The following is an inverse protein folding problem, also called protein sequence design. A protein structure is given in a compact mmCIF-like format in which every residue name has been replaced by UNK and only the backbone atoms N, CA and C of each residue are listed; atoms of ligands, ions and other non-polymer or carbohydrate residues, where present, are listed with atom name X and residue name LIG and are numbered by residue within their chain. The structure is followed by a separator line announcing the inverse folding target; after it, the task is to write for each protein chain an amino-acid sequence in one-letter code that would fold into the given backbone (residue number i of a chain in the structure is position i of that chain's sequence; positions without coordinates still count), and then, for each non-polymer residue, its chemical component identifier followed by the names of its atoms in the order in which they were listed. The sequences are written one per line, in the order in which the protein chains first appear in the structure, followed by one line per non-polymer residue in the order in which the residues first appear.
data_IF_558046309691
#
_entry.id   IF_558046309691
#
_cell.length_a   1.000
_cell.length_b   1.000
_cell.length_c   1.000
_cell.angle_alpha   90.00
_cell.angle_beta   90.00
_cell.angle_gamma   90.00
#
_symmetry.space_group_name_H-M   'P 1'
#
loop_
_entity.id
_entity.type
_entity.pdbx_description
1 polymer ?
#
# COMPACT_ATOMS: atom_id res chain seq x y z
N UNK A 1 20.17 -11.59 -12.20
CA UNK A 1 19.24 -13.03 -12.96
C UNK A 1 19.98 -13.11 -14.18
N UNK A 2 20.25 -12.52 -14.91
CA UNK A 2 20.59 -12.78 -16.36
C UNK A 2 21.91 -13.50 -16.26
N UNK A 3 23.08 -12.63 -15.83
CA UNK A 3 24.72 -13.51 -15.18
C UNK A 3 24.68 -14.32 -14.94
N UNK A 4 23.77 -14.34 -13.77
CA UNK A 4 24.20 -15.96 -13.07
C UNK A 4 23.26 -16.99 -13.85
N UNK A 5 21.97 -16.90 -14.67
CA UNK A 5 22.00 -17.78 -15.45
C UNK A 5 22.62 -18.06 -16.81
N UNK A 6 23.71 -17.18 -17.35
CA UNK A 6 24.78 -17.28 -18.31
C UNK A 6 25.92 -17.75 -17.80
N UNK A 7 26.16 -18.11 -16.46
CA UNK A 7 27.31 -18.53 -15.62
C UNK A 7 26.93 -20.08 -15.20
N UNK A 8 25.13 -20.45 -14.92
CA UNK A 8 24.79 -21.86 -15.14
C UNK A 8 24.93 -22.17 -16.38
N UNK A 9 25.25 -21.74 -17.72
CA UNK A 9 25.82 -22.56 -18.82
C UNK A 9 27.01 -23.41 -18.95
N UNK A 10 27.67 -22.41 -17.89
CA UNK A 10 29.35 -22.89 -17.81
C UNK A 10 29.79 -24.05 -16.94
N UNK A 11 28.76 -24.46 -15.97
CA UNK A 11 29.37 -25.32 -15.17
C UNK A 11 28.25 -26.20 -14.64
N UNK A 12 28.45 -27.33 -14.00
CA UNK A 12 27.27 -28.16 -13.18
C UNK A 12 27.31 -27.51 -11.64
N UNK A 13 28.52 -27.35 -11.18
CA UNK A 13 28.00 -26.15 -9.87
C UNK A 13 27.37 -25.65 -9.77
N UNK A 14 27.66 -24.48 -11.26
CA UNK A 14 26.83 -23.21 -10.83
C UNK A 14 25.76 -23.29 -11.72
N UNK A 15 24.81 -24.36 -12.49
CA UNK A 15 23.99 -24.46 -12.85
C UNK A 15 23.25 -25.19 -11.36
N UNK A 16 23.71 -26.16 -10.57
CA UNK A 16 23.14 -26.38 -9.53
C UNK A 16 22.75 -25.01 -8.09
N UNK A 17 24.10 -24.17 -8.02
CA UNK A 17 23.58 -23.13 -7.38
C UNK A 17 22.38 -22.21 -8.31
N UNK A 18 22.60 -22.10 -9.13
CA UNK A 18 21.81 -21.19 -9.69
C UNK A 18 20.37 -21.99 -9.50
N UNK A 19 20.02 -23.44 -9.58
CA UNK A 19 18.52 -23.62 -9.42
C UNK A 19 18.34 -23.69 -8.02
N UNK A 20 19.04 -23.43 -7.25
CA UNK A 20 18.89 -22.94 -5.54
C UNK A 20 18.62 -21.67 -4.99
N UNK A 21 18.57 -20.69 -5.77
CA UNK A 21 18.66 -19.50 -5.90
C UNK A 21 17.16 -18.88 -5.28
N UNK A 22 17.59 -18.57 -4.12
CA UNK A 22 15.97 -17.81 -3.14
C UNK A 22 15.23 -17.18 -3.60
N UNK A 23 15.34 -16.12 -5.03
CA UNK A 23 14.89 -15.52 -5.50
C UNK A 23 14.49 -15.02 -7.04
N UNK A 24 13.19 -15.35 -7.27
CA UNK A 24 13.39 -15.27 -8.71
C UNK A 24 12.10 -13.61 -9.03
N UNK A 25 13.03 -12.40 -9.87
CA UNK A 25 12.27 -11.41 -9.98
C UNK A 25 12.44 -11.47 -11.72
N UNK A 26 10.92 -11.06 -12.25
CA UNK A 26 10.90 -11.18 -13.32
C UNK A 26 9.92 -9.70 -13.74
N UNK A 27 10.76 -9.07 -13.96
CA UNK A 27 10.88 -7.43 -14.74
C UNK A 27 11.26 -6.37 -16.02
N UNK A 28 10.89 -5.54 -16.97
CA UNK A 28 10.79 -5.44 -17.82
C UNK A 28 12.55 -5.13 -17.59
N UNK A 29 13.29 -4.56 -16.64
CA UNK A 29 14.96 -5.02 -16.55
C UNK A 29 15.59 -6.46 -16.62
N UNK A 30 15.30 -7.47 -15.53
CA UNK A 30 15.50 -8.64 -16.12
C UNK A 30 15.33 -8.90 -16.73
N UNK A 31 14.70 -8.65 -17.90
CA UNK A 31 14.30 -9.70 -19.19
C UNK A 31 15.09 -8.77 -20.37
N UNK A 32 15.75 -7.56 -19.47
CA UNK A 32 17.09 -6.61 -21.06
C UNK A 32 15.48 -6.55 -22.12
N UNK A 33 14.83 -5.63 -21.95
CA UNK A 33 14.08 -5.41 -22.70
C UNK A 33 14.33 -3.91 -23.25
N UNK A 34 14.93 -3.64 -24.49
CA UNK A 34 15.50 -2.85 -24.77
C UNK A 34 14.02 -1.72 -25.19
N UNK A 35 13.71 -0.69 -24.53
CA UNK A 35 12.77 1.03 -24.59
C UNK A 35 11.91 0.97 -26.13
N UNK A 36 13.13 0.71 -27.29
CA UNK A 36 12.46 0.84 -28.89
C UNK A 36 11.53 -0.56 -29.02
N UNK A 37 10.64 -0.04 -30.17
CA UNK A 37 9.76 -0.75 -30.64
C UNK A 37 8.24 -0.86 -29.65
N UNK A 38 7.40 0.05 -30.74
CA UNK A 38 5.78 0.24 -29.94
C UNK A 38 5.03 -0.68 -31.29
N UNK A 39 5.72 -1.37 -32.14
CA UNK A 39 4.36 -1.84 -33.20
C UNK A 39 4.75 -3.30 -33.36
N UNK A 40 5.28 -3.84 -32.86
CA UNK A 40 5.03 -5.71 -32.61
C UNK A 40 5.01 -6.77 -31.38
N UNK A 41 4.14 -5.94 -30.30
CA UNK A 41 4.17 -6.06 -28.26
C UNK A 41 3.45 -7.13 -28.35
N UNK A 42 2.65 -8.05 -29.22
CA UNK A 42 1.92 -9.19 -28.48
C UNK A 42 2.81 -10.66 -29.36
N UNK A 43 3.35 -10.37 -30.12
CA UNK A 43 4.61 -11.83 -30.51
C UNK A 43 5.59 -11.41 -29.38
N UNK A 44 6.35 -10.14 -28.96
CA UNK A 44 7.31 -10.11 -27.89
C UNK A 44 6.54 -10.75 -26.52
N UNK A 45 5.29 -10.52 -26.06
CA UNK A 45 4.65 -10.90 -25.02
C UNK A 45 4.93 -12.12 -24.82
N UNK A 46 4.33 -13.29 -25.65
CA UNK A 46 4.27 -14.55 -25.70
C UNK A 46 5.87 -15.12 -25.96
N UNK A 47 6.62 -14.43 -26.67
CA UNK A 47 8.22 -14.55 -26.34
C UNK A 47 8.57 -14.64 -24.88
N UNK A 48 8.58 -13.35 -24.45
CA UNK A 48 8.65 -13.46 -23.21
C UNK A 48 7.65 -14.25 -21.94
N UNK A 49 6.71 -14.77 -22.52
CA UNK A 49 5.75 -15.35 -21.39
C UNK A 49 6.23 -16.99 -21.42
N UNK A 50 6.97 -17.36 -22.70
CA UNK A 50 7.50 -18.62 -23.07
C UNK A 50 9.10 -19.03 -22.37
N UNK A 51 9.73 -17.82 -22.24
CA UNK A 51 11.17 -17.95 -21.61
C UNK A 51 10.74 -17.69 -20.20
N UNK A 52 9.89 -16.82 -19.25
CA UNK A 52 9.17 -17.44 -17.70
C UNK A 52 9.06 -18.58 -17.61
N UNK A 53 8.05 -19.38 -18.69
CA UNK A 53 7.48 -20.29 -18.33
C UNK A 53 8.78 -21.62 -18.50
N UNK A 54 9.35 -21.35 -19.36
CA UNK A 54 10.49 -22.24 -19.30
C UNK A 54 11.30 -22.12 -18.20
N UNK A 55 12.09 -21.14 -17.58
CA UNK A 55 12.49 -20.87 -16.64
C UNK A 55 11.82 -21.66 -15.17
N UNK A 56 10.58 -21.12 -15.31
CA UNK A 56 9.93 -22.00 -14.11
C UNK A 56 9.93 -23.27 -14.52
N UNK A 57 9.27 -23.99 -15.16
CA UNK A 57 9.78 -25.66 -15.53
C UNK A 57 10.49 -26.01 -15.08
N UNK A 58 12.28 -25.51 -15.74
CA UNK A 58 12.99 -25.70 -15.02
C UNK A 58 13.56 -25.67 -13.42
N UNK A 59 12.49 -25.21 -13.00
CA UNK A 59 12.78 -25.20 -11.37
C UNK A 59 11.80 -25.45 -10.68
N UNK A 60 11.17 -26.40 -11.42
CA UNK A 60 9.53 -26.99 -10.40
C UNK A 60 10.53 -28.11 -9.87
N UNK A 61 9.99 -27.91 -8.10
CA UNK A 61 10.88 -28.62 -7.26
C UNK A 61 11.29 -28.47 -6.47
N UNK A 62 12.22 -27.30 -6.86
CA UNK A 62 12.81 -25.93 -5.81
C UNK A 62 12.55 -25.04 -5.36
N UNK A 63 13.00 -25.10 -3.70
CA UNK A 63 12.34 -23.89 -3.08
C UNK A 63 12.87 -22.42 -3.63
N UNK A 64 11.26 -21.73 -4.48
CA UNK A 64 11.79 -20.60 -3.97
C UNK A 64 11.21 -19.71 -3.18
N UNK A 65 11.58 -18.80 -2.40
CA UNK A 65 11.67 -18.05 -1.17
C UNK A 65 10.72 -16.81 -1.53
N UNK A 66 11.59 -16.13 -2.19
CA UNK A 66 10.78 -14.56 -3.15
C UNK A 66 10.50 -15.04 -4.58
N UNK A 67 9.18 -14.81 -4.79
CA UNK A 67 9.10 -14.41 -6.08
C UNK A 67 8.17 -13.13 -6.73
N UNK A 68 8.51 -12.40 -7.43
CA UNK A 68 8.40 -11.55 -7.63
C UNK A 68 8.04 -11.02 -9.94
N UNK A 69 6.81 -10.69 -9.82
CA UNK A 69 6.32 -11.04 -10.89
C UNK A 69 5.51 -9.19 -11.17
N UNK A 70 6.16 -8.31 -11.80
CA UNK A 70 6.62 -7.32 -12.24
C UNK A 70 5.94 -6.78 -13.98
N UNK A 71 4.79 -7.31 -14.03
CA UNK A 71 4.33 -7.42 -15.93
C UNK A 71 3.63 -5.86 -15.87
N UNK A 72 3.77 -5.13 -15.31
CA UNK A 72 3.22 -3.51 -15.81
C UNK A 72 2.77 -3.49 -17.03
N UNK A 73 4.58 -3.78 -17.40
CA UNK A 73 4.71 -3.29 -19.13
C UNK A 73 4.28 -4.37 -20.22
N UNK A 74 3.68 -5.59 -19.92
CA UNK A 74 3.02 -6.35 -20.73
C UNK A 74 1.45 -6.02 -20.81
N UNK A 75 1.12 -6.24 -21.99
CA UNK A 75 -0.49 -6.17 -22.59
C UNK A 75 -1.38 -7.19 -21.93
N UNK A 76 -1.27 -8.08 -21.93
CA UNK A 76 -1.79 -9.30 -21.16
C UNK A 76 -1.29 -10.38 -21.23
N UNK A 77 -1.27 -10.99 -19.88
CA UNK A 77 -0.76 -12.29 -19.14
C UNK A 77 -1.90 -13.57 -18.92
N UNK A 78 -2.04 -14.53 -19.88
CA UNK A 78 -3.42 -15.67 -19.75
C UNK A 78 -3.14 -15.89 -18.12
N UNK A 79 -4.11 -16.41 -17.74
CA UNK A 79 -4.54 -16.47 -16.39
C UNK A 79 -3.91 -17.99 -16.01
N UNK A 80 -4.22 -18.65 -16.52
CA UNK A 80 -3.53 -20.02 -16.50
C UNK A 80 -1.93 -20.43 -16.54
N UNK A 81 -1.36 -19.10 -17.26
CA UNK A 81 0.20 -19.73 -16.72
C UNK A 81 0.49 -18.64 -14.97
N UNK A 82 -0.21 -17.58 -14.71
CA UNK A 82 0.13 -17.37 -13.36
C UNK A 82 -0.75 -18.54 -12.30
N UNK A 83 -1.71 -19.36 -12.96
CA UNK A 83 -1.89 -19.95 -11.54
C UNK A 83 -0.97 -21.44 -11.40
N UNK A 84 -0.46 -21.87 -13.25
CA UNK A 84 0.51 -23.42 -13.07
C UNK A 84 1.98 -22.51 -12.15
N UNK A 85 2.42 -21.32 -12.98
CA UNK A 85 3.60 -20.74 -11.99
C UNK A 85 3.16 -20.61 -10.47
N UNK A 86 2.19 -20.37 -9.86
CA UNK A 86 1.75 -19.94 -8.36
C UNK A 86 1.98 -21.54 -7.76
N UNK A 87 1.09 -22.19 -7.95
CA UNK A 87 1.36 -23.81 -7.96
C UNK A 87 2.51 -24.15 -7.72
N UNK A 88 3.47 -24.23 -8.60
CA UNK A 88 4.69 -24.43 -9.04
C UNK A 88 5.55 -23.69 -7.44
N UNK A 89 5.57 -22.86 -7.40
CA UNK A 89 6.60 -22.11 -6.63
C UNK A 89 5.64 -22.36 -4.88
N UNK A 90 4.62 -22.13 -4.92
CA UNK A 90 3.74 -21.75 -3.79
C UNK A 90 4.54 -22.99 -2.60
N UNK A 91 5.10 -24.09 -2.57
CA UNK A 91 5.62 -24.86 -1.67
C UNK A 91 6.96 -23.73 -0.57
N UNK A 92 6.90 -23.30 0.34
CA UNK A 92 8.05 -22.66 0.73
C UNK A 92 8.37 -21.35 0.27
N UNK A 93 7.36 -20.70 -0.21
CA UNK A 93 6.93 -19.57 -0.80
C UNK A 93 7.05 -18.01 0.72
N UNK A 94 8.04 -17.35 0.79
CA UNK A 94 8.24 -16.45 2.03
C UNK A 94 7.67 -14.95 1.40
N UNK A 95 7.65 -14.66 0.35
CA UNK A 95 7.33 -13.27 -0.36
C UNK A 95 7.07 -13.43 -1.97
N UNK A 96 5.86 -13.17 -1.93
CA UNK A 96 4.92 -12.89 -3.23
C UNK A 96 4.86 -11.45 -3.92
N UNK A 97 5.70 -11.15 -4.98
CA UNK A 97 4.81 -10.01 -5.78
C UNK A 97 4.00 -10.24 -7.14
N UNK A 98 3.14 -9.87 -7.17
CA UNK A 98 2.45 -10.20 -8.40
C UNK A 98 1.65 -8.66 -8.92
N UNK A 99 1.96 -7.91 -10.14
CA UNK A 99 1.84 -6.59 -10.69
C UNK A 99 1.76 -6.90 -12.16
N UNK A 100 0.27 -7.26 -12.35
CA UNK A 100 -0.61 -7.47 -13.32
C UNK A 100 -0.48 -6.13 -14.27
N UNK A 101 -0.59 -6.25 -15.59
CA UNK A 101 -1.13 -5.06 -16.43
C UNK A 101 -2.48 -4.44 -16.04
N UNK A 102 -2.21 -3.03 -15.90
CA UNK A 102 -3.76 -2.55 -15.55
C UNK A 102 -4.10 -2.45 -17.17
N UNK A 103 -5.38 -3.73 -17.66
CA UNK A 103 -5.90 -3.02 -18.96
C UNK A 103 -7.67 -2.73 -18.71
N UNK A 104 -7.73 -2.04 -17.37
CA UNK A 104 -8.62 -1.51 -17.41
C UNK A 104 -9.61 -2.72 -16.48
N UNK A 105 -9.75 -4.08 -16.99
CA UNK A 105 -10.64 -4.93 -16.48
C UNK A 105 -10.06 -5.90 -15.72
N UNK A 106 -10.19 -5.98 -14.04
CA UNK A 106 -9.51 -6.93 -13.14
C UNK A 106 -10.47 -8.48 -13.68
N UNK A 107 -9.48 -9.18 -14.43
CA UNK A 107 -10.07 -10.86 -14.85
C UNK A 107 -9.62 -11.67 -14.07
N UNK A 108 -8.31 -11.33 -13.50
CA UNK A 108 -7.31 -12.65 -13.08
C UNK A 108 -7.72 -12.73 -11.36
N UNK A 109 -8.45 -14.19 -11.11
CA UNK A 109 -8.99 -14.23 -9.42
C UNK A 109 -7.30 -14.78 -9.10
N UNK A 110 -7.44 -14.01 -7.41
CA UNK A 110 -5.82 -14.71 -7.08
C UNK A 110 -6.20 -16.18 -6.66
N UNK A 111 -5.84 -17.27 -6.54
CA UNK A 111 -5.98 -18.23 -6.25
C UNK A 111 -5.58 -18.29 -4.84
N UNK A 112 -6.84 -17.98 -4.01
CA UNK A 112 -6.28 -17.74 -2.40
C UNK A 112 -6.47 -19.90 -1.38
N UNK A 113 -6.83 -20.52 -2.14
CA UNK A 113 -6.63 -22.04 -2.04
C UNK A 113 -5.08 -22.74 -2.03
N UNK A 114 -4.26 -21.96 -2.79
CA UNK A 114 -2.58 -22.40 -2.99
C UNK A 114 -2.26 -22.37 -1.52
N UNK A 115 -2.68 -21.34 -0.86
CA UNK A 115 -2.36 -21.00 0.18
C UNK A 115 -2.70 -21.50 1.23
N UNK A 116 -3.44 -22.51 1.49
CA UNK A 116 -3.60 -23.40 2.34
C UNK A 116 -2.82 -23.93 3.34
N UNK A 117 -2.66 -24.82 4.55
CA UNK A 117 -1.80 -24.58 5.45
C UNK A 117 -1.37 -27.00 4.85
N UNK A 118 -2.33 -27.22 4.14
CA UNK A 118 -2.14 -28.66 3.59
C UNK A 118 -0.75 -28.35 2.63
N UNK A 119 -0.23 -27.53 1.81
CA UNK A 119 0.57 -27.17 1.26
C UNK A 119 1.67 -26.33 1.86
N UNK A 120 1.82 -26.19 3.38
CA UNK A 120 2.99 -25.89 3.72
C UNK A 120 3.16 -24.54 3.58
N UNK A 121 2.55 -23.97 2.82
CA UNK A 121 2.51 -22.35 2.82
C UNK A 121 2.93 -21.39 4.06
N UNK A 122 4.17 -20.81 3.95
CA UNK A 122 4.58 -19.76 5.12
C UNK A 122 4.86 -18.60 4.45
N UNK A 123 4.33 -17.96 3.73
CA UNK A 123 4.18 -16.18 3.07
C UNK A 123 4.01 -15.45 4.27
N UNK A 124 4.76 -15.12 3.86
CA UNK A 124 5.17 -13.58 5.00
C UNK A 124 5.08 -11.83 4.77
N UNK A 125 4.82 -11.69 3.23
CA UNK A 125 4.41 -11.04 2.35
C UNK A 125 3.84 -10.84 1.41
N UNK A 126 2.97 -10.10 0.83
CA UNK A 126 1.75 -10.80 -0.22
C UNK A 126 1.86 -8.83 -1.22
N UNK A 127 2.45 -8.88 -1.83
CA UNK A 127 1.99 -7.52 -2.73
C UNK A 127 1.31 -8.01 -4.11
N UNK A 128 -0.28 -7.35 -4.31
CA UNK A 128 -0.96 -7.86 -5.27
C UNK A 128 -1.21 -6.62 -6.06
N UNK A 129 -1.38 -6.46 -7.58
CA UNK A 129 -1.64 -5.12 -8.27
C UNK A 129 -1.88 -5.63 -9.55
N UNK A 130 -3.54 -5.16 -9.82
CA UNK A 130 -4.63 -5.36 -10.84
C UNK A 130 -5.11 -6.72 -10.65
N UNK A 131 -5.90 -7.30 -10.02
CA UNK A 131 -6.38 -8.56 -9.73
C UNK A 131 -7.19 -8.63 -8.62
N UNK A 132 -8.46 -9.88 -8.31
CA UNK A 132 -9.35 -9.79 -7.88
C UNK A 132 -8.76 -10.92 -6.62
N UNK A 133 -9.14 -10.24 -5.38
CA UNK A 133 -8.24 -11.30 -3.85
C UNK A 133 -9.84 -11.54 -3.54
N UNK A 134 -10.40 -12.74 -3.00
CA UNK A 134 -11.42 -12.98 -2.14
C UNK A 134 -10.96 -14.63 -1.57
N UNK A 135 -10.47 -13.88 -0.64
CA UNK A 135 -10.38 -15.00 0.11
C UNK A 135 -11.83 -15.99 0.89
N UNK A 136 -11.92 -16.75 0.24
CA UNK A 136 -13.38 -17.79 1.17
C UNK A 136 -12.80 -18.46 2.62
N UNK A 137 -14.26 -18.12 3.09
CA UNK A 137 -13.45 -18.62 4.57
C UNK A 137 -13.28 -20.23 4.96
N UNK A 138 -11.72 -20.40 5.33
CA UNK A 138 -11.28 -21.29 5.42
C UNK A 138 -10.08 -21.49 4.20
N UNK A 139 -10.41 -21.16 3.06
CA UNK A 139 -10.04 -21.07 1.96
C UNK A 139 -7.95 -20.90 1.95
N UNK A 140 -7.58 -20.08 2.57
CA UNK A 140 -6.20 -19.65 2.86
C UNK A 140 -6.03 -19.61 4.26
N UNK A 141 -4.63 -19.82 4.39
CA UNK A 141 -4.00 -19.07 5.81
C UNK A 141 -3.21 -18.56 6.09
N UNK A 142 -3.12 -17.17 6.01
CA UNK A 142 -2.46 -16.39 6.05
C UNK A 142 -1.82 -15.86 7.54
N UNK A 143 -1.42 -17.13 8.28
CA UNK A 143 -0.59 -17.00 9.79
C UNK A 143 0.41 -16.44 9.91
N UNK A 144 1.17 -16.14 9.02
CA UNK A 144 2.63 -15.91 8.73
C UNK A 144 2.90 -14.66 8.49
N UNK A 145 1.54 -14.02 7.71
CA UNK A 145 1.82 -12.92 6.70
C UNK A 145 1.66 -11.86 7.62
N UNK A 146 2.95 -10.66 7.38
CA UNK A 146 3.28 -9.72 8.34
C UNK A 146 3.04 -8.61 7.73
N UNK A 147 3.12 -8.26 6.19
CA UNK A 147 2.65 -7.67 5.19
C UNK A 147 2.10 -7.78 3.81
N UNK A 148 1.06 -6.78 3.71
CA UNK A 148 -0.09 -7.64 2.97
C UNK A 148 0.05 -5.64 1.71
N UNK A 149 -0.09 -5.57 0.63
CA UNK A 149 0.08 -4.42 -0.23
C UNK A 149 -0.87 -4.44 -1.12
N UNK A 150 -1.92 -3.98 -1.43
CA UNK A 150 -3.06 -4.36 -2.32
C UNK A 150 -3.47 -2.71 -3.28
N UNK A 151 -2.88 -2.96 -4.45
CA UNK A 151 -3.22 -1.62 -5.62
C UNK A 151 -4.14 -2.36 -6.93
N UNK A 152 -5.54 -1.41 -6.96
CA UNK A 152 -5.94 -1.70 -8.16
C UNK A 152 -6.99 -2.95 -7.47
N UNK A 153 -6.93 -3.85 -6.19
CA UNK A 153 -7.55 -5.04 -6.34
C UNK A 153 -8.64 -4.74 -5.81
N UNK A 154 -9.67 -5.78 -6.81
CA UNK A 154 -10.99 -5.62 -6.39
C UNK A 154 -11.25 -6.86 -5.08
N UNK A 155 -12.65 -6.37 -4.05
CA UNK A 155 -12.42 -7.12 -2.84
C UNK A 155 -13.48 -7.12 -2.62
N UNK A 156 -14.90 -8.30 -2.76
CA UNK A 156 -15.95 -8.22 -2.26
C UNK A 156 -16.17 -7.34 -0.92
N UNK A 157 -17.89 -6.81 -1.43
CA UNK A 157 -17.99 -5.64 -0.41
C UNK A 157 -18.86 -6.42 1.10
N UNK A 158 -19.28 -7.76 1.04
CA UNK A 158 -19.72 -8.70 1.97
C UNK A 158 -18.71 -8.92 2.68
N UNK A 159 -17.57 -8.76 2.80
CA UNK A 159 -16.52 -9.43 3.75
C UNK A 159 -15.46 -8.35 4.17
N UNK A 160 -15.95 -7.39 4.23
CA UNK A 160 -15.67 -6.39 4.72
C UNK A 160 -15.49 -5.96 5.89
N UNK A 161 -15.34 -6.88 7.16
CA UNK A 161 -14.57 -7.69 8.49
C UNK A 161 -14.09 -8.37 8.49
N UNK A 162 -13.52 -9.42 7.51
CA UNK A 162 -12.60 -10.48 7.39
C UNK A 162 -12.03 -10.34 6.62
N UNK A 163 -11.04 -9.61 7.40
CA UNK A 163 -9.21 -10.01 7.00
C UNK A 163 -9.05 -11.70 7.45
N UNK A 164 -8.92 -12.39 6.73
CA UNK A 164 -8.60 -14.15 6.88
C UNK A 164 -8.25 -13.51 8.29
N UNK A 165 -9.25 -14.63 9.98
CA UNK A 165 -8.98 -14.40 11.04
C UNK A 165 -8.16 -14.66 11.76
N UNK A 166 -7.33 -15.54 10.86
CA UNK A 166 -6.11 -16.07 11.06
C UNK A 166 -4.60 -15.16 11.26
N UNK A 167 -4.38 -13.64 10.10
CA UNK A 167 -3.57 -12.89 9.69
C UNK A 167 -3.09 -12.31 11.17
N UNK A 168 -3.31 -13.07 11.88
CA UNK A 168 -2.86 -12.56 13.76
C UNK A 168 -1.36 -11.71 13.79
N UNK A 169 -0.96 -12.04 12.39
CA UNK A 169 0.84 -11.65 12.22
C UNK A 169 1.15 -10.17 11.84
N UNK A 170 -0.03 -9.86 11.13
CA UNK A 170 0.20 -8.79 10.36
C UNK A 170 0.45 -7.81 11.01
N UNK A 171 1.89 -6.64 10.47
CA UNK A 171 2.44 -5.73 10.86
C UNK A 171 2.47 -4.65 10.26
N UNK A 172 1.85 -4.76 8.63
CA UNK A 172 2.01 -3.77 7.62
C UNK A 172 1.18 -4.23 6.32
N UNK A 173 -0.06 -3.12 6.78
CA UNK A 173 -1.05 -2.86 5.73
C UNK A 173 -0.88 -1.89 4.53
N UNK A 174 -0.92 -1.84 3.35
CA UNK A 174 -1.18 -1.03 2.34
C UNK A 174 -2.30 -1.40 0.95
N UNK A 175 -3.41 -0.22 1.00
CA UNK A 175 -4.23 -0.10 0.16
C UNK A 175 -4.18 0.92 -0.35
N UNK A 176 -4.42 0.75 -2.41
CA UNK A 176 -4.04 2.20 -3.05
C UNK A 176 -5.08 1.55 -4.24
N UNK A 177 -5.74 2.48 -4.37
CA UNK A 177 -6.75 2.25 -6.00
C UNK A 177 -7.98 1.61 -5.52
N UNK A 178 -8.00 0.58 -4.43
CA UNK A 178 -9.52 -0.02 -4.15
C UNK A 178 -10.66 0.69 -4.25
N UNK A 179 -11.51 0.94 -5.26
CA UNK A 179 -12.50 1.41 -5.25
C UNK A 179 -14.06 0.78 -5.14
N UNK A 180 -14.06 -0.71 -4.58
CA UNK A 180 -15.16 -1.15 -4.30
C UNK A 180 -15.59 -0.95 -2.74
N UNK A 181 -14.90 -1.01 -1.81
CA UNK A 181 -14.89 -1.09 -0.52
C UNK A 181 -15.37 0.65 0.39
N UNK A 182 -16.51 0.77 0.52
CA UNK A 182 -17.22 2.06 1.11
C UNK A 182 -16.85 2.30 2.37
N UNK A 183 -16.35 1.47 3.07
CA UNK A 183 -16.01 1.12 4.52
C UNK A 183 -14.60 0.21 4.60
N UNK A 184 -13.51 1.08 5.50
CA UNK A 184 -12.21 -0.05 5.99
C UNK A 184 -12.76 0.06 7.94
N UNK A 185 -12.60 -1.33 8.22
CA UNK A 185 -13.28 -1.38 9.21
C UNK A 185 -11.64 -2.33 10.46
N UNK A 186 -11.18 -2.16 10.72
CA UNK A 186 -9.76 -3.13 10.80
C UNK A 186 -10.29 -3.51 12.37
N UNK A 187 -10.15 -4.79 12.77
CA UNK A 187 -11.10 -5.73 13.85
C UNK A 187 -9.70 -5.29 15.43
N UNK A 188 -9.96 -5.48 16.56
CA UNK A 188 -9.20 -5.30 17.53
C UNK A 188 -7.96 -7.12 17.72
N UNK A 189 -8.34 -7.79 17.22
CA UNK A 189 -7.66 -8.76 16.98
C UNK A 189 -6.28 -8.61 16.21
N UNK A 190 -6.21 -8.01 15.51
CA UNK A 190 -4.92 -7.42 14.77
C UNK A 190 -4.17 -6.82 15.30
N UNK A 191 -3.73 -7.43 16.60
CA UNK A 191 -2.37 -6.99 17.75
C UNK A 191 -1.28 -6.61 17.38
N UNK A 192 -0.80 -7.28 16.46
CA UNK A 192 0.59 -6.65 15.88
C UNK A 192 0.85 -5.43 14.68
N UNK A 193 -0.75 -5.05 14.35
CA UNK A 193 -0.45 -4.22 13.14
C UNK A 193 -0.01 -2.54 13.62
N UNK A 194 1.10 -2.42 13.32
CA UNK A 194 1.81 -0.86 13.67
C UNK A 194 1.41 0.22 12.27
N UNK A 195 1.61 -0.77 11.30
CA UNK A 195 1.69 0.15 10.00
C UNK A 195 -0.16 0.00 9.36
N UNK A 196 -1.10 1.55 8.62
CA UNK A 196 -1.87 1.70 7.89
C UNK A 196 -1.40 2.45 6.50
N UNK A 197 -1.76 1.87 5.82
CA UNK A 197 -1.54 3.58 4.58
C UNK A 197 -2.57 2.86 3.83
N UNK A 198 -3.50 3.79 3.34
CA UNK A 198 -4.40 3.66 2.57
C UNK A 198 -4.66 4.97 1.43
N UNK A 199 -4.53 4.66 0.23
CA UNK A 199 -5.22 6.06 -0.62
C UNK A 199 -5.57 6.22 -2.04
N UNK A 200 -6.15 6.78 -2.50
CA UNK A 200 -7.14 7.21 -3.76
C UNK A 200 -8.18 5.71 -3.95
N UNK A 201 -8.50 5.76 -2.59
CA UNK A 201 -9.84 4.61 -2.75
C UNK A 201 -10.78 5.39 -2.54
N UNK A 202 -11.52 5.87 -3.97
CA UNK A 202 -12.46 7.29 -3.94
C UNK A 202 -13.98 6.60 -3.69
N UNK A 203 -13.99 5.43 -3.18
CA UNK A 203 -15.47 5.47 -2.87
C UNK A 203 -15.28 4.86 -1.24
N UNK A 204 -14.63 5.06 -0.42
CA UNK A 204 -13.92 5.14 1.25
C UNK A 204 -14.72 6.56 1.62
N UNK A 205 -15.45 5.79 2.47
CA UNK A 205 -16.33 7.22 2.56
C UNK A 205 -16.27 6.83 4.61
N UNK A 206 -15.02 5.92 5.28
CA UNK A 206 -15.09 5.48 6.65
C UNK A 206 -13.48 5.33 6.78
N UNK A 207 -13.31 4.98 7.40
CA UNK A 207 -11.96 4.80 8.31
C UNK A 207 -12.09 4.36 9.74
N UNK A 208 -11.75 3.06 10.49
CA UNK A 208 -12.46 2.68 11.37
C UNK A 208 -11.11 1.63 12.32
N UNK A 209 -10.61 1.55 12.93
CA UNK A 209 -10.05 0.92 13.36
C UNK A 209 -9.78 0.69 14.75
N UNK A 210 -9.96 -0.67 15.08
CA UNK A 210 -9.64 -0.88 17.11
C UNK A 210 -8.12 -1.80 17.18
N UNK A 211 -7.37 -1.67 15.83
CA UNK A 211 -6.25 -1.82 15.83
C UNK A 211 -5.18 -1.30 17.53
N UNK A 212 -5.22 -2.20 18.11
CA UNK A 212 -4.70 -1.94 19.98
C UNK A 212 -2.81 -1.23 19.37
N UNK A 213 -2.16 -1.99 18.44
CA UNK A 213 -0.90 -1.06 18.34
C UNK A 213 -0.61 -0.67 16.97
N UNK A 214 -1.46 0.21 16.52
CA UNK A 214 -2.01 1.19 15.02
C UNK A 214 -0.66 2.10 15.76
N UNK A 215 0.27 2.64 15.50
CA UNK A 215 1.47 3.49 15.50
C UNK A 215 1.44 4.75 14.24
N UNK A 216 0.83 4.00 13.09
CA UNK A 216 1.45 4.86 12.14
C UNK A 216 0.32 4.78 11.00
N UNK A 217 -0.39 5.91 10.11
CA UNK A 217 -1.49 6.20 9.26
C UNK A 217 -1.36 7.21 8.67
N UNK A 218 -0.99 6.40 7.40
CA UNK A 218 -1.30 7.27 6.05
C UNK A 218 -2.37 7.36 5.26
N UNK A 219 -2.88 8.34 4.85
CA UNK A 219 -3.92 8.46 4.05
C UNK A 219 -3.52 9.53 2.69
N UNK A 220 -4.41 8.99 1.97
CA UNK A 220 -4.63 9.69 0.78
C UNK A 220 -5.48 9.63 0.06
N UNK A 221 -6.21 10.71 -0.18
CA UNK A 221 -7.62 10.73 -0.86
C UNK A 221 -8.76 12.13 -0.29
N UNK A 222 -9.54 11.85 -0.79
CA UNK A 222 -10.84 12.66 -0.03
C UNK A 222 -10.80 13.06 1.33
N UNK A 223 -11.52 14.10 1.93
CA UNK A 223 -11.64 14.20 3.45
C UNK A 223 -12.92 13.23 4.06
N UNK A 224 -12.31 12.14 5.21
CA UNK A 224 -13.35 11.04 5.33
C UNK A 224 -12.68 11.13 6.98
N UNK A 225 -14.36 10.59 7.48
CA UNK A 225 -14.32 10.82 9.27
C UNK A 225 -13.41 9.12 9.96
N UNK A 226 -12.66 9.62 10.55
CA UNK A 226 -11.71 8.82 11.16
C UNK A 226 -11.85 8.45 12.36
N UNK A 227 -12.00 6.88 12.84
CA UNK A 227 -12.13 6.32 14.17
C UNK A 227 -11.52 5.55 14.69
N UNK A 228 -10.22 5.79 15.63
CA UNK A 228 -8.99 5.04 15.87
C UNK A 228 -9.28 4.06 17.40
N UNK A 229 -10.27 4.15 17.69
CA UNK A 229 -10.52 3.32 19.26
C UNK A 229 -9.88 4.40 20.50
N UNK A 230 -9.93 3.75 21.73
CA UNK A 230 -8.68 4.28 22.67
C UNK A 230 -7.85 4.23 22.21
N UNK A 231 -7.14 3.84 21.05
CA UNK A 231 -5.31 3.48 20.10
C UNK A 231 -4.52 4.70 20.91
N UNK A 232 -4.14 4.46 21.60
CA UNK A 232 -2.92 5.50 22.45
C UNK A 232 -1.61 5.68 21.68
N UNK A 233 -1.59 4.40 20.79
CA UNK A 233 -0.19 3.94 20.12
C UNK A 233 0.16 4.99 19.31
N UNK A 234 -0.93 5.74 18.57
CA UNK A 234 -0.63 6.68 17.23
C UNK A 234 -0.42 7.27 17.53
N UNK A 235 1.03 7.41 16.66
CA UNK A 235 2.21 8.77 16.94
C UNK A 235 2.55 9.19 16.20
N UNK A 236 2.09 8.37 14.29
CA UNK A 236 2.56 9.23 13.00
C UNK A 236 1.52 9.44 11.99
N UNK A 237 1.00 10.21 11.96
CA UNK A 237 -0.04 10.69 10.54
C UNK A 237 0.37 10.97 9.87
N UNK A 238 -0.09 10.88 8.34
CA UNK A 238 0.12 11.73 7.28
C UNK A 238 -1.15 11.57 6.43
N UNK A 239 -2.03 13.26 6.01
CA UNK A 239 -2.96 12.80 5.26
C UNK A 239 -2.62 13.89 4.18
N UNK A 240 -2.50 13.70 2.96
CA UNK A 240 -2.89 14.23 1.59
C UNK A 240 -4.17 13.80 1.20
N UNK A 241 -4.93 15.08 1.09
CA UNK A 241 -6.09 15.09 0.07
C UNK A 241 -5.89 15.65 -1.04
N UNK A 242 -4.49 15.88 -1.41
CA UNK A 242 -4.94 16.89 -2.88
C UNK A 242 -5.72 15.74 -4.41
N UNK A 243 -6.33 16.38 -4.88
CA UNK A 243 -6.55 17.83 -5.03
C UNK A 243 -7.92 18.78 -4.03
N UNK A 244 -8.64 17.79 -3.65
CA UNK A 244 -9.16 18.76 -2.17
C UNK A 244 -9.11 19.71 -1.40
N UNK A 245 -9.31 20.52 -0.53
CA UNK A 245 -9.33 21.36 0.01
C UNK A 245 -9.50 21.34 1.27
N UNK A 246 -9.67 22.34 2.90
CA UNK A 246 -10.22 21.91 3.83
C UNK A 246 -9.97 21.15 5.07
N UNK A 247 -8.69 20.40 4.72
CA UNK A 247 -8.39 19.28 5.57
C UNK A 247 -7.70 20.19 7.09
N UNK A 248 -6.75 21.62 7.10
CA UNK A 248 -6.57 22.08 8.32
C UNK A 248 -8.02 21.93 9.10
N UNK A 249 -8.54 22.56 9.13
CA UNK A 249 -9.94 23.02 9.40
C UNK A 249 -10.36 21.51 10.25
N UNK A 250 -10.21 20.84 9.75
CA UNK A 250 -10.82 19.18 9.48
C UNK A 250 -9.96 18.26 11.00
N UNK A 251 -8.60 18.56 10.54
CA UNK A 251 -7.37 17.82 10.99
C UNK A 251 -7.49 18.40 12.29
N UNK A 252 -7.84 19.58 12.39
CA UNK A 252 -7.62 20.56 13.92
C UNK A 252 -9.05 20.54 14.80
N UNK A 253 -9.89 19.55 14.23
CA UNK A 253 -11.40 19.26 14.79
C UNK A 253 -11.27 17.98 15.04
N UNK A 254 -10.64 16.76 14.53
CA UNK A 254 -10.78 15.56 14.81
C UNK A 254 -9.65 14.94 15.14
N UNK A 255 -8.40 14.98 14.59
CA UNK A 255 -7.18 14.48 14.97
C UNK A 255 -6.91 14.61 16.35
N UNK A 256 -6.87 15.37 17.40
CA UNK A 256 -6.65 15.57 18.93
C UNK A 256 -7.52 14.82 19.45
N UNK A 257 -8.64 13.98 19.06
CA UNK A 257 -9.65 13.53 20.07
C UNK A 257 -9.58 11.83 19.49
N UNK A 258 -8.95 11.62 18.44
CA UNK A 258 -8.71 10.16 17.58
C UNK A 258 -6.92 9.88 17.41
N UNK A 259 -6.04 10.65 17.73
CA UNK A 259 -4.97 10.73 17.83
C UNK A 259 -4.38 11.94 19.33
N UNK A 260 -4.34 11.12 20.77
CA UNK A 260 -4.39 12.27 21.46
C UNK A 260 -2.68 12.35 21.72
N UNK A 261 -2.06 11.42 21.38
CA UNK A 261 -0.52 10.71 21.72
C UNK A 261 0.31 11.44 20.49
N UNK A 262 -0.22 11.61 19.31
CA UNK A 262 0.30 12.53 18.32
C UNK A 262 2.26 12.94 18.16
N UNK A 263 2.94 12.09 17.94
CA UNK A 263 4.21 12.73 17.60
C UNK A 263 4.78 13.66 16.68
N UNK A 264 4.31 12.94 15.34
CA UNK A 264 4.70 13.20 14.06
C UNK A 264 2.98 13.84 13.12
N UNK A 265 2.83 14.71 12.46
CA UNK A 265 1.82 14.98 11.90
C UNK A 265 2.83 15.46 10.31
N UNK A 266 1.81 15.32 9.46
CA UNK A 266 2.15 15.62 8.08
C UNK A 266 0.78 15.73 7.33
N UNK A 267 0.36 17.07 6.71
CA UNK A 267 -0.85 17.40 6.19
C UNK A 267 -0.68 18.21 4.56
N UNK A 268 -1.32 17.55 3.37
CA UNK A 268 -1.13 18.07 2.86
C UNK A 268 -2.52 18.18 1.51
N UNK A 269 -3.17 19.79 1.84
CA UNK A 269 -4.24 20.15 0.92
C UNK A 269 -4.33 21.50 -0.19
N UNK A 270 -5.05 21.02 -1.29
CA UNK A 270 -5.07 22.06 -1.75
C UNK A 270 -5.75 23.46 -1.58
N UNK A 271 -5.52 24.50 -2.11
CA UNK A 271 -6.36 25.61 -2.10
C UNK A 271 -6.85 26.40 -0.58
N UNK A 272 -5.86 26.13 0.25
CA UNK A 272 -6.47 26.06 1.58
C UNK A 272 -6.22 27.67 1.99
N UNK A 273 -7.27 28.44 1.90
CA UNK A 273 -7.86 30.03 2.26
C UNK A 273 -8.53 30.09 3.35
N UNK A 274 -8.17 30.49 4.42
CA UNK A 274 -8.90 29.90 5.46
C UNK A 274 -10.43 31.29 5.43
N UNK A 275 -11.52 30.63 5.68
CA UNK A 275 -12.62 31.71 6.92
C UNK A 275 -12.23 30.64 7.89
N UNK A 276 -11.58 30.86 8.83
CA UNK A 276 -11.81 30.66 10.43
C UNK A 276 -12.24 31.50 10.78
N UNK A 277 -13.87 31.10 11.00
CA UNK A 277 -14.80 31.76 11.65
C UNK A 277 -14.70 31.70 13.39
N UNK A 278 -14.19 32.34 13.83
CA UNK A 278 -14.25 32.81 15.13
C UNK A 278 -14.91 32.30 16.45
N UNK A 279 -16.08 30.98 16.45
CA UNK A 279 -17.20 30.64 16.87
C UNK A 279 -16.74 29.30 17.37
N UNK A 280 -16.01 28.76 16.69
CA UNK A 280 -16.04 27.03 17.67
C UNK A 280 -14.21 27.13 18.67
N UNK A 281 -14.58 27.89 19.61
CA UNK A 281 -13.18 27.90 20.25
C UNK A 281 -12.86 27.12 21.59
N UNK A 282 -12.77 25.48 20.74
CA UNK A 282 -12.27 24.75 21.18
C UNK A 282 -11.88 23.81 20.50
N UNK A 283 -10.53 24.01 19.98
CA UNK A 283 -9.93 23.07 19.44
C UNK A 283 -8.80 22.07 20.39
N UNK A 284 -8.86 20.64 19.60
CA UNK A 284 -8.60 19.74 20.79
C UNK A 284 -7.34 19.92 20.46
N UNK A 285 -6.33 19.81 21.78
CA UNK A 285 -5.16 19.86 21.94
C UNK A 285 -3.89 18.90 21.49
N UNK A 286 -3.04 18.70 21.04
CA UNK A 286 -1.57 17.76 20.75
C UNK A 286 -0.77 17.83 21.87
N UNK A 287 -0.48 17.24 22.88
CA UNK A 287 -0.01 16.92 23.85
C UNK A 287 1.57 16.68 23.74
N UNK A 288 1.60 15.64 22.75
CA UNK A 288 2.81 15.13 22.31
C UNK A 288 3.59 15.32 21.21
N UNK A 289 3.27 16.46 20.20
CA UNK A 289 3.75 16.52 19.28
C UNK A 289 4.88 17.29 18.86
N UNK A 290 5.34 16.66 18.36
CA UNK A 290 7.03 16.81 17.68
C UNK A 290 7.61 16.95 16.30
N UNK A 291 7.09 17.05 15.66
CA UNK A 291 7.17 17.25 14.53
C UNK A 291 5.65 17.61 13.38
N UNK A 292 5.72 18.78 13.36
CA UNK A 292 4.64 19.51 11.74
C UNK A 292 5.02 19.76 10.68
N UNK A 293 4.59 18.92 9.46
CA UNK A 293 4.86 19.22 8.23
C UNK A 293 3.18 19.60 7.54
N UNK A 294 3.13 21.14 7.20
CA UNK A 294 2.06 21.55 6.69
C UNK A 294 2.35 21.51 5.05
N UNK A 295 1.57 21.44 3.90
CA UNK A 295 1.95 21.13 2.75
C UNK A 295 0.66 22.14 2.12
N UNK A 296 0.83 23.41 0.94
CA UNK A 296 -0.72 23.88 0.49
C UNK A 296 -0.30 24.00 -1.03
N UNK A 297 -1.16 23.07 -2.05
CA UNK A 297 -0.58 23.25 -3.47
C UNK A 297 -1.87 24.28 -3.90
N UNK A 298 -1.39 25.24 -4.80
CA UNK A 298 -2.09 26.57 -5.11
C UNK A 298 -1.40 27.12 -5.90
N UNK A 299 -2.56 28.28 -6.43
CA UNK A 299 -2.03 29.40 -7.27
C UNK A 299 -0.80 30.16 -6.28
N UNK A 300 0.26 30.72 -7.71
CA UNK A 300 1.62 31.84 -6.91
C UNK A 300 0.62 33.02 -6.48
N UNK A 301 -0.58 33.35 -6.55
CA UNK A 301 -1.01 34.73 -6.56
C UNK A 301 -1.85 34.84 -4.88
N UNK A 302 -2.01 33.47 -4.39
CA UNK A 302 -2.45 33.57 -3.22
C UNK A 302 -1.23 33.01 -2.24
N UNK A 303 -0.28 32.97 -2.05
CA UNK A 303 0.35 32.67 -1.26
C UNK A 303 0.95 33.19 0.09
N UNK A 304 0.35 34.91 0.12
CA UNK A 304 0.07 34.78 1.19
C UNK A 304 -1.27 34.34 2.18
N UNK A 305 -1.87 34.33 1.49
CA UNK A 305 -3.11 33.59 2.16
C UNK A 305 -2.98 32.13 3.05
N UNK A 306 -1.89 31.42 2.35
CA UNK A 306 -1.71 30.11 2.71
C UNK A 306 -0.51 30.24 3.69
N UNK A 307 0.20 31.20 3.55
CA UNK A 307 1.16 31.68 5.16
C UNK A 307 0.26 31.90 5.97
N UNK A 308 -0.53 32.76 6.01
CA UNK A 308 -1.32 33.20 7.37
C UNK A 308 -2.51 31.93 7.52
N UNK A 309 -2.74 31.03 6.74
CA UNK A 309 -3.26 29.76 6.84
C UNK A 309 -2.81 29.01 7.81
N UNK A 310 -1.37 28.41 7.46
CA UNK A 310 -0.33 27.48 8.49
C UNK A 310 -0.37 28.31 9.88
N UNK A 311 0.18 30.17 9.62
CA UNK A 311 0.43 30.20 10.89
C UNK A 311 -0.94 30.39 11.79
N UNK A 312 -2.90 30.61 11.40
CA UNK A 312 -3.26 30.21 11.83
C UNK A 312 -3.69 28.68 12.07
N UNK A 313 -3.35 28.24 11.84
CA UNK A 313 -3.10 26.34 12.28
C UNK A 313 -2.23 26.54 13.37
N UNK A 314 -0.88 26.37 13.35
CA UNK A 314 -0.31 26.71 14.53
C UNK A 314 -0.45 27.10 15.65
N UNK A 315 -0.66 28.17 15.37
CA UNK A 315 -1.65 29.16 16.28
C UNK A 315 -2.50 28.69 17.76
N UNK A 316 -3.44 28.05 16.54
CA UNK A 316 -4.38 27.13 17.36
C UNK A 316 -4.18 25.72 17.83
N UNK A 317 -3.06 25.08 17.50
CA UNK A 317 -2.71 24.36 18.37
C UNK A 317 -1.47 23.67 19.19
N UNK A 318 -1.12 25.06 19.17
CA UNK A 318 0.35 25.32 20.20
C UNK A 318 0.02 26.29 21.10
N UNK A 319 -1.21 27.36 21.47
CA UNK A 319 -1.79 28.06 22.03
C UNK A 319 -1.03 27.91 23.80
N UNK A 320 -0.37 26.99 24.42
CA UNK A 320 -0.05 26.93 25.62
C UNK A 320 1.53 26.01 26.05
N UNK A 321 2.55 25.77 25.35
CA UNK A 321 3.25 24.79 25.11
C UNK A 321 3.95 24.90 23.92
N UNK A 322 5.11 25.55 24.14
CA UNK A 322 6.27 25.27 23.32
C UNK A 322 7.00 24.20 23.19
N UNK A 323 6.41 22.70 23.16
CA UNK A 323 7.35 21.84 22.54
C UNK A 323 7.53 20.95 21.31
N UNK A 324 7.47 21.64 19.87
CA UNK A 324 7.14 21.96 19.14
C UNK A 324 9.12 21.65 18.65
N UNK A 325 10.00 20.30 18.34
CA UNK A 325 11.06 20.08 18.13
C UNK A 325 11.31 20.74 16.79
N UNK A 326 10.44 20.36 15.30
CA UNK A 326 10.52 21.02 14.42
C UNK A 326 9.25 21.00 13.17
N UNK A 327 9.16 22.53 13.24
CA UNK A 327 7.93 22.97 12.05
C UNK A 327 8.36 23.10 10.68
N UNK A 328 7.88 22.83 9.70
CA UNK A 328 8.14 23.25 8.69
C UNK A 328 6.78 23.18 7.14
N UNK A 329 6.80 24.24 6.81
CA UNK A 329 5.70 24.45 5.79
C UNK A 329 6.19 24.68 3.88
N UNK A 330 5.67 24.13 3.32
CA UNK A 330 5.95 23.93 2.16
C UNK A 330 4.51 24.30 1.26
N UNK A 331 4.86 25.71 0.21
CA UNK A 331 3.61 25.52 -0.66
C UNK A 331 3.99 25.35 -2.01
N UNK A 332 3.76 24.55 -2.56
CA UNK A 332 3.73 23.77 -3.79
C UNK A 332 2.85 24.96 -4.94
N UNK A 333 3.55 25.76 -5.97
CA UNK A 333 3.03 26.32 -6.95
C UNK A 333 2.50 25.31 -8.21
N UNK A 334 1.21 25.62 -8.50
CA UNK A 334 0.75 24.61 -9.70
C UNK A 334 1.53 25.99 -10.81
N UNK A 335 2.04 24.99 -11.99
CA UNK A 335 2.57 26.20 -13.74
C UNK A 335 1.41 25.85 -13.66
N UNK A 336 1.48 27.21 -14.50
CA UNK A 336 -0.25 27.71 -15.08
C UNK A 336 -0.24 27.29 -16.86
#
# INVERSE_FOLDING_TARGET
MQDAARAACVSRELLQSWRCYPELRFSSKTLALNEQHTCVRDRKDREILSRIDSILRNRSGVWVKRLKFEFRFLRKVPTNYIDRWLEAATPGLEELTLELPRDGQVKYRFPCKLFSDEKGCSIQSLCLDACSFHPDIGSCNFRSLKRMHLSSVRINTEEIGSFPPNSLALEHLERWHCHEIASLKLPCTLRRLSFLRVGRCDTLQMTQSDAPCLSTFHYEGPILPLSFGDSLQLKDIKISVYPWFNLFNHARTVLPTVAPNLETLFLTSAYEVGTFSSSSWVPGKFLHLKYLELAIVGPKTQTGLYYDTCLWFLFSILFQHWKLSYCTYFIFHLSQ
#
